data_IF_526100590025
#
_entry.id   IF_526100590025
#
_cell.length_a   1.000
_cell.length_b   1.000
_cell.length_c   1.000
_cell.angle_alpha   90.00
_cell.angle_beta   90.00
_cell.angle_gamma   90.00
#
_symmetry.space_group_name_H-M   'P 1'
#
loop_
_entity.id
_entity.type
_entity.pdbx_description
1 polymer ?
#
# COMPACT_ATOMS: atom_id res chain seq x y z
N UNK A 1 -31.33 32.78 -19.07
CA UNK A 1 -31.72 31.87 -18.05
C UNK A 1 -30.63 31.32 -16.84
N UNK A 2 -30.54 31.57 -16.16
CA UNK A 2 -29.44 30.49 -15.25
C UNK A 2 -30.37 29.34 -14.99
N UNK A 3 -29.68 28.27 -14.97
CA UNK A 3 -29.89 26.51 -14.17
C UNK A 3 -29.54 27.03 -12.58
N UNK A 4 -30.63 26.80 -11.75
CA UNK A 4 -30.48 26.86 -10.58
C UNK A 4 -29.57 25.44 -10.23
N UNK A 5 -27.93 25.60 -10.18
CA UNK A 5 -27.32 24.59 -9.67
C UNK A 5 -27.86 23.58 -8.48
N UNK A 6 -28.38 22.33 -8.68
CA UNK A 6 -29.40 21.66 -7.73
C UNK A 6 -28.03 21.73 -6.39
N UNK A 7 -28.54 22.09 -5.12
CA UNK A 7 -27.56 22.32 -3.98
C UNK A 7 -27.49 20.88 -3.50
N UNK A 8 -28.09 20.00 -3.83
CA UNK A 8 -27.90 18.72 -3.29
C UNK A 8 -26.23 18.04 -3.50
N UNK A 9 -25.88 18.20 -2.04
CA UNK A 9 -24.84 17.15 -1.90
C UNK A 9 -24.82 15.73 -1.27
N UNK A 10 -23.80 14.78 -1.90
CA UNK A 10 -24.38 13.35 -1.00
C UNK A 10 -23.32 13.03 -0.08
N UNK A 11 -23.55 12.21 1.10
CA UNK A 11 -22.87 11.92 1.96
C UNK A 11 -23.20 10.36 1.96
N UNK A 12 -21.71 10.07 1.86
CA UNK A 12 -21.36 8.42 1.28
C UNK A 12 -21.06 7.88 2.83
N UNK A 13 -21.86 6.93 3.29
CA UNK A 13 -21.66 6.24 4.45
C UNK A 13 -21.60 4.67 4.29
N UNK A 14 -20.78 4.33 5.44
CA UNK A 14 -20.78 2.44 5.34
C UNK A 14 -21.83 1.97 5.78
N UNK A 15 -22.17 0.87 4.97
CA UNK A 15 -23.41 -0.01 5.62
C UNK A 15 -23.07 -0.95 6.66
N UNK A 16 -24.04 -1.05 7.93
CA UNK A 16 -23.64 -1.78 8.66
C UNK A 16 -23.36 -3.39 8.83
N UNK A 17 -24.30 -4.13 7.53
CA UNK A 17 -23.48 -5.28 7.08
C UNK A 17 -22.18 -5.58 6.74
N UNK A 18 -21.35 -4.18 6.56
CA UNK A 18 -19.95 -4.20 6.05
C UNK A 18 -19.18 -3.93 7.45
N UNK A 19 -19.92 -3.20 7.91
CA UNK A 19 -19.21 -3.16 9.50
C UNK A 19 -19.26 -4.67 10.29
N UNK A 20 -20.20 -5.11 10.60
CA UNK A 20 -20.31 -6.35 10.71
C UNK A 20 -19.15 -7.57 10.15
N UNK A 21 -18.48 -6.80 9.30
CA UNK A 21 -17.53 -8.22 8.50
C UNK A 21 -16.42 -7.26 8.60
N UNK A 22 -16.38 -6.16 9.66
CA UNK A 22 -14.82 -5.62 9.65
C UNK A 22 -14.33 -4.44 8.88
N UNK A 23 -15.82 -4.56 7.71
CA UNK A 23 -14.95 -3.23 6.73
C UNK A 23 -15.63 -1.94 7.24
N UNK A 24 -15.39 -1.20 7.23
CA UNK A 24 -15.20 -0.05 7.74
C UNK A 24 -14.73 0.95 6.83
N UNK A 25 -15.75 2.05 5.87
CA UNK A 25 -16.15 2.68 5.25
C UNK A 25 -15.69 4.08 5.95
N UNK A 26 -14.49 5.12 5.20
CA UNK A 26 -14.46 6.80 5.43
C UNK A 26 -15.51 7.29 5.45
N UNK A 27 -16.98 7.73 6.05
CA UNK A 27 -17.42 9.22 5.04
C UNK A 27 -16.88 10.20 3.81
N UNK A 28 -17.48 10.48 3.53
CA UNK A 28 -16.93 11.08 2.43
C UNK A 28 -18.02 12.14 1.99
N UNK A 29 -18.39 13.58 1.74
CA UNK A 29 -18.71 14.46 1.08
C UNK A 29 -18.94 14.02 -0.36
N UNK A 30 -20.06 14.53 -1.05
CA UNK A 30 -20.14 14.13 -2.57
C UNK A 30 -20.56 15.51 -3.54
N UNK A 31 -19.85 15.97 -3.93
CA UNK A 31 -20.10 17.66 -4.10
C UNK A 31 -21.18 17.20 -5.41
N UNK A 32 -22.28 18.79 -5.04
CA UNK A 32 -23.50 18.39 -6.17
C UNK A 32 -23.07 18.74 -7.70
N UNK A 33 -21.81 18.60 -8.23
CA UNK A 33 -21.23 19.32 -9.28
C UNK A 33 -20.40 18.37 -9.81
N UNK A 34 -19.95 17.07 -8.64
CA UNK A 34 -18.99 15.92 -9.03
C UNK A 34 -19.79 14.83 -10.23
N UNK A 35 -18.88 15.05 -11.01
CA UNK A 35 -19.31 13.87 -12.28
C UNK A 35 -18.68 12.33 -12.57
N UNK A 36 -17.68 12.45 -11.60
CA UNK A 36 -16.72 11.12 -12.05
C UNK A 36 -17.23 9.89 -11.16
N UNK A 37 -16.50 8.90 -11.48
CA UNK A 37 -16.94 7.51 -10.74
C UNK A 37 -16.67 8.05 -9.50
N UNK A 38 -17.59 7.68 -8.07
CA UNK A 38 -17.86 7.81 -6.96
C UNK A 38 -16.95 6.66 -6.49
N UNK A 39 -16.15 6.95 -5.24
CA UNK A 39 -14.85 5.88 -5.07
C UNK A 39 -15.30 5.95 -3.49
N UNK A 40 -14.84 4.65 -3.38
CA UNK A 40 -15.02 4.05 -1.58
C UNK A 40 -14.06 3.97 -0.80
N UNK A 41 -13.48 4.74 -0.15
CA UNK A 41 -12.94 4.61 0.83
C UNK A 41 -12.65 4.00 1.78
N UNK A 42 -12.35 2.25 1.64
CA UNK A 42 -12.60 1.70 3.42
C UNK A 42 -11.07 0.83 3.51
N UNK A 43 -10.96 0.72 4.92
CA UNK A 43 -10.34 -0.46 5.90
C UNK A 43 -10.97 -1.42 6.14
N UNK A 44 -10.57 -2.50 6.44
CA UNK A 44 -10.70 -4.01 6.61
C UNK A 44 -9.91 -3.97 8.30
N UNK A 45 -10.56 -4.60 9.64
CA UNK A 45 -9.78 -4.13 10.68
C UNK A 45 -9.21 -5.59 11.56
N UNK A 46 -9.60 -6.58 10.26
CA UNK A 46 -8.88 -7.83 10.10
C UNK A 46 -8.88 -8.46 8.54
N UNK A 47 -7.94 -8.12 8.03
CA UNK A 47 -7.83 -8.21 6.48
C UNK A 47 -6.91 -10.30 6.84
N UNK A 48 -7.21 -10.68 5.60
CA UNK A 48 -8.23 -10.35 4.54
C UNK A 48 -9.56 -10.36 4.41
N UNK A 49 -10.09 -9.50 3.80
CA UNK A 49 -11.78 -9.61 3.80
C UNK A 49 -12.16 -9.50 2.13
N UNK A 50 -12.97 -10.52 1.92
CA UNK A 50 -13.36 -10.54 0.51
C UNK A 50 -14.75 -9.85 -0.38
N UNK A 51 -14.78 -9.17 -0.40
CA UNK A 51 -15.63 -8.54 -1.49
C UNK A 51 -16.19 -9.03 -2.61
N UNK A 52 -17.29 -9.65 -2.89
CA UNK A 52 -17.64 -10.46 -4.25
C UNK A 52 -18.85 -8.62 -5.05
N UNK A 53 -18.09 -9.09 -6.24
CA UNK A 53 -18.45 -7.77 -7.30
C UNK A 53 -20.09 -7.71 -7.12
N UNK A 54 -20.50 -6.84 -6.52
CA UNK A 54 -22.41 -6.43 -6.57
C UNK A 54 -22.58 -6.22 -5.52
N UNK A 55 -21.77 -6.69 -4.56
CA UNK A 55 -21.77 -6.35 -3.06
C UNK A 55 -22.43 -4.82 -2.58
N UNK A 56 -23.22 -4.39 -1.76
CA UNK A 56 -23.66 -3.28 -1.29
C UNK A 56 -23.08 -2.74 0.02
N UNK A 57 -21.58 -2.23 -0.51
CA UNK A 57 -20.61 -1.76 0.74
C UNK A 57 -21.40 -0.81 1.51
N UNK A 58 -21.29 1.14 0.50
CA UNK A 58 -21.78 1.91 0.81
C UNK A 58 -23.24 2.02 0.84
N UNK A 59 -24.12 3.54 1.31
CA UNK A 59 -25.18 4.08 0.45
C UNK A 59 -24.99 5.82 0.70
N UNK A 60 -25.14 6.25 -0.25
CA UNK A 60 -25.05 7.58 -0.46
C UNK A 60 -26.51 8.32 0.43
N UNK A 61 -26.51 9.04 1.15
CA UNK A 61 -27.71 10.04 2.03
C UNK A 61 -27.44 11.70 1.22
N UNK A 62 -28.77 11.87 0.50
CA UNK A 62 -28.57 12.72 -0.34
C UNK A 62 -28.93 13.87 0.94
N UNK A 63 -27.96 15.08 1.14
CA UNK A 63 -28.36 16.45 2.09
C UNK A 63 -28.52 17.28 1.17
N UNK A 64 -30.12 17.92 1.34
CA UNK A 64 -29.99 19.35 1.29
C UNK A 64 -29.47 20.70 1.85
N UNK A 65 -28.28 21.05 1.24
CA UNK A 65 -27.33 22.22 1.38
C UNK A 65 -28.10 23.51 2.16
N UNK A 66 -28.70 23.17 3.51
CA UNK A 66 -28.93 24.22 4.14
C UNK A 66 -28.08 25.81 4.44
N UNK A 67 -28.42 26.13 3.43
CA UNK A 67 -27.86 27.55 3.16
C UNK A 67 -28.89 28.80 3.31
N UNK A 68 -29.36 29.20 4.36
CA UNK A 68 -30.12 30.37 4.22
C UNK A 68 -29.36 31.71 4.53
N UNK A 69 -29.53 32.61 3.63
CA UNK A 69 -28.73 34.06 3.50
C UNK A 69 -27.42 33.41 3.71
N UNK A 70 -26.47 33.78 2.62
CA UNK A 70 -25.23 34.16 2.65
C UNK A 70 -25.02 35.15 1.10
N UNK A 71 -25.75 36.43 0.91
CA UNK A 71 -25.98 37.13 -0.06
C UNK A 71 -24.44 37.86 0.30
N UNK A 72 -23.74 37.24 -0.33
CA UNK A 72 -22.49 38.14 -0.88
C UNK A 72 -22.09 38.08 -2.34
N UNK A 73 -22.25 39.00 -3.58
CA UNK A 73 -21.60 38.87 -4.85
C UNK A 73 -20.49 38.36 -4.72
N UNK A 74 -20.11 36.92 -4.65
CA UNK A 74 -18.93 36.09 -5.15
C UNK A 74 -18.57 36.30 -6.30
N UNK A 75 -17.63 37.08 -6.36
CA UNK A 75 -17.41 37.31 -7.83
C UNK A 75 -17.03 36.03 -8.63
N UNK A 76 -17.19 35.48 -9.95
CA UNK A 76 -16.92 34.09 -10.36
C UNK A 76 -15.82 33.58 -10.00
N UNK A 77 -15.24 32.86 -9.17
CA UNK A 77 -14.32 32.01 -8.72
C UNK A 77 -14.30 31.15 -10.17
N UNK A 78 -13.61 30.75 -11.42
CA UNK A 78 -13.66 30.24 -12.41
C UNK A 78 -13.07 29.05 -11.74
N UNK A 79 -13.11 28.13 -10.68
CA UNK A 79 -12.39 27.15 -10.24
C UNK A 79 -13.90 25.79 -9.92
N UNK A 80 -14.56 25.71 -10.71
CA UNK A 80 -15.75 24.49 -10.74
C UNK A 80 -14.82 23.40 -10.43
N UNK A 81 -14.96 22.28 -9.34
CA UNK A 81 -14.21 21.37 -8.98
C UNK A 81 -14.33 20.62 -9.84
N UNK A 82 -15.26 20.24 -10.57
CA UNK A 82 -15.19 18.95 -11.32
C UNK A 82 -14.77 17.75 -11.50
N UNK A 83 -13.53 17.54 -11.88
CA UNK A 83 -12.85 16.38 -12.13
C UNK A 83 -12.14 15.86 -10.46
N UNK A 84 -11.73 17.31 -9.47
CA UNK A 84 -10.79 16.98 -8.82
C UNK A 84 -11.45 16.20 -7.25
N UNK A 85 -11.67 15.31 -6.89
CA UNK A 85 -11.80 14.21 -5.96
C UNK A 85 -10.34 13.91 -5.01
N UNK A 86 -10.75 13.38 -3.94
CA UNK A 86 -9.65 13.23 -3.14
C UNK A 86 -8.20 14.00 -2.80
N UNK A 87 -8.56 15.03 -1.72
CA UNK A 87 -7.53 15.64 -1.66
C UNK A 87 -6.92 16.53 -2.80
N UNK A 88 -7.70 17.41 -3.69
CA UNK A 88 -7.45 18.47 -4.58
C UNK A 88 -6.89 19.95 -4.00
N UNK A 89 -7.08 20.30 -2.72
CA UNK A 89 -6.78 21.36 -2.40
C UNK A 89 -5.42 21.06 -1.34
N UNK A 90 -4.93 20.19 -0.92
CA UNK A 90 -3.54 19.56 -0.40
C UNK A 90 -2.80 18.73 -0.92
N UNK A 91 -1.63 18.21 -0.25
CA UNK A 91 -0.95 17.14 -0.87
C UNK A 91 -1.26 15.73 0.45
N UNK A 92 -2.23 15.19 -0.54
CA UNK A 92 -2.66 13.94 0.41
C UNK A 92 -2.15 12.86 -0.41
N UNK A 93 -1.25 12.49 1.20
CA UNK A 93 -0.47 10.75 0.88
C UNK A 93 -1.09 9.56 0.22
N UNK A 94 -1.15 9.83 -1.22
CA UNK A 94 -1.29 8.28 -1.45
C UNK A 94 -0.32 7.44 -1.41
N UNK A 95 -0.70 6.12 -0.82
CA UNK A 95 0.33 5.04 -1.36
C UNK A 95 0.80 4.80 -2.81
N UNK A 96 1.62 5.58 -3.09
CA UNK A 96 2.00 6.04 -4.47
C UNK A 96 2.94 5.12 -4.94
N UNK A 97 2.67 3.40 -4.82
CA UNK A 97 3.09 2.81 -6.11
C UNK A 97 1.53 2.21 -6.51
N UNK A 98 1.64 2.36 -7.92
CA UNK A 98 0.38 1.58 -9.06
C UNK A 98 0.21 -0.06 -8.39
N UNK A 99 -0.85 -0.62 -7.77
CA UNK A 99 -0.60 -1.83 -7.13
C UNK A 99 -0.55 -2.70 -8.60
N UNK A 100 -0.50 -2.18 -9.69
CA UNK A 100 -0.34 -2.88 -10.72
C UNK A 100 1.36 -3.58 -10.89
N UNK A 101 1.78 -2.35 -10.45
CA UNK A 101 3.39 -2.74 -10.32
C UNK A 101 4.31 -2.90 -8.81
N UNK A 102 4.40 -4.09 -8.63
CA UNK A 102 5.23 -4.39 -7.41
C UNK A 102 6.33 -3.69 -7.08
N UNK A 103 6.88 -3.36 -6.19
CA UNK A 103 8.14 -2.98 -5.91
C UNK A 103 9.10 -3.67 -6.10
N UNK A 104 9.12 -4.04 -6.97
CA UNK A 104 10.66 -4.75 -7.10
C UNK A 104 11.90 -4.67 -7.42
N UNK A 105 12.98 -5.08 -6.76
CA UNK A 105 13.96 -4.28 -7.23
C UNK A 105 15.37 -5.73 -7.71
N UNK A 106 15.88 -5.59 -8.27
CA UNK A 106 16.94 -6.42 -8.55
C UNK A 106 18.17 -6.32 -7.66
N UNK A 107 18.70 -7.42 -7.32
CA UNK A 107 19.95 -7.64 -6.43
C UNK A 107 20.86 -8.89 -6.56
N UNK A 108 22.27 -8.48 -6.18
CA UNK A 108 23.13 -9.49 -6.00
C UNK A 108 23.45 -10.06 -4.74
N UNK A 109 23.06 -11.26 -4.36
CA UNK A 109 23.54 -11.91 -3.19
C UNK A 109 24.93 -12.24 -3.16
N UNK A 110 25.87 -12.11 -2.03
CA UNK A 110 27.08 -12.39 -2.79
C UNK A 110 27.73 -13.29 -1.05
N UNK A 111 28.64 -14.31 -1.51
CA UNK A 111 29.24 -14.71 -0.41
C UNK A 111 30.52 -15.81 -0.78
N UNK A 112 31.86 -14.98 -0.47
CA UNK A 112 32.97 -15.40 -0.87
C UNK A 112 32.84 -14.71 -2.51
N UNK A 113 33.66 -16.08 -3.37
CA UNK A 113 33.27 -16.15 -4.85
C UNK A 113 32.29 -15.95 -5.55
N UNK A 114 31.12 -16.48 -5.00
CA UNK A 114 29.79 -17.24 -5.56
C UNK A 114 28.80 -15.92 -5.21
N UNK A 115 27.93 -15.53 -6.48
CA UNK A 115 27.37 -14.66 -6.60
C UNK A 115 25.77 -15.24 -7.12
N UNK A 116 24.59 -14.61 -6.71
CA UNK A 116 23.47 -14.93 -7.62
C UNK A 116 22.87 -13.66 -7.78
N UNK A 117 21.93 -13.94 -8.36
CA UNK A 117 21.34 -12.11 -9.09
C UNK A 117 19.92 -12.56 -8.83
N UNK A 118 18.98 -11.84 -7.76
CA UNK A 118 17.78 -12.08 -7.81
C UNK A 118 16.55 -10.71 -8.00
N UNK A 119 15.93 -11.00 -8.21
CA UNK A 119 14.46 -10.05 -8.20
C UNK A 119 13.68 -10.18 -7.12
N UNK A 120 13.70 -8.81 -5.75
CA UNK A 120 12.97 -9.10 -4.64
C UNK A 120 11.93 -7.75 -4.50
N UNK A 121 10.81 -8.11 -3.82
CA UNK A 121 9.58 -7.52 -3.33
C UNK A 121 10.23 -6.85 -2.40
N UNK A 122 10.36 -5.42 -2.13
CA UNK A 122 10.42 -4.36 -1.39
C UNK A 122 9.25 -4.12 -0.42
N UNK A 123 9.26 -4.76 0.79
CA UNK A 123 8.07 -5.11 1.71
C UNK A 123 8.70 -3.98 2.96
N UNK A 124 7.78 -3.58 2.89
CA UNK A 124 7.88 -2.74 4.41
C UNK A 124 6.92 -2.97 5.27
N UNK A 125 6.55 -3.89 5.29
CA UNK A 125 5.10 -4.23 6.64
C UNK A 125 6.05 -5.30 6.89
N UNK A 126 7.27 -6.33 6.80
CA UNK A 126 7.97 -6.92 7.00
C UNK A 126 9.63 -6.68 7.86
N UNK A 127 9.33 -6.65 9.08
CA UNK A 127 10.70 -6.67 10.04
C UNK A 127 12.13 -7.19 9.23
N UNK A 128 12.00 -8.29 8.31
CA UNK A 128 13.22 -9.53 8.29
C UNK A 128 13.25 -9.38 6.81
N UNK A 129 14.15 -9.91 6.08
CA UNK A 129 14.44 -10.29 5.03
C UNK A 129 14.49 -11.66 4.39
N UNK A 130 13.71 -12.03 3.51
CA UNK A 130 13.36 -13.34 3.38
C UNK A 130 14.00 -14.14 2.39
N UNK A 131 14.57 -14.93 2.03
CA UNK A 131 15.13 -15.45 0.38
C UNK A 131 13.79 -16.61 0.38
N UNK A 132 13.35 -16.99 -1.17
CA UNK A 132 12.50 -17.94 -1.13
C UNK A 132 13.65 -19.54 -1.22
N UNK A 133 13.12 -20.41 -0.11
CA UNK A 133 14.84 -21.62 -0.49
C UNK A 133 14.67 -22.33 -1.74
N UNK A 134 13.80 -21.87 -2.89
CA UNK A 134 13.98 -22.49 -4.34
C UNK A 134 15.29 -21.72 -4.50
N UNK A 135 15.57 -20.53 -4.58
CA UNK A 135 16.98 -19.86 -5.20
C UNK A 135 17.62 -19.91 -4.38
N UNK A 136 17.85 -20.24 -2.77
CA UNK A 136 19.29 -20.16 -2.01
C UNK A 136 19.94 -20.87 -2.34
N UNK A 137 21.61 -20.72 -2.64
CA UNK A 137 22.17 -22.00 -3.16
C UNK A 137 22.58 -22.78 -1.78
N UNK A 138 22.40 -24.04 -2.35
CA UNK A 138 22.32 -25.52 -1.43
C UNK A 138 24.05 -25.26 -0.76
N UNK A 139 25.03 -24.86 -1.32
CA UNK A 139 26.08 -25.10 -0.44
C UNK A 139 26.28 -24.00 0.39
N UNK A 140 25.52 -23.18 0.18
CA UNK A 140 25.35 -21.54 1.60
C UNK A 140 24.79 -22.63 2.76
N UNK A 141 25.60 -22.09 4.07
CA UNK A 141 24.75 -23.26 5.26
C UNK A 141 23.66 -22.40 6.05
N UNK A 142 23.11 -22.71 6.30
CA UNK A 142 22.33 -22.81 7.38
C UNK A 142 22.66 -22.99 8.58
N UNK A 143 21.60 -21.77 9.67
CA UNK A 143 21.60 -22.37 11.04
C UNK A 143 20.06 -22.88 10.87
N UNK A 144 20.14 -23.92 12.22
CA UNK A 144 18.87 -24.47 12.49
C UNK A 144 17.89 -23.27 13.03
N UNK A 145 16.59 -23.02 13.03
CA UNK A 145 15.66 -22.21 13.13
C UNK A 145 15.73 -22.55 14.71
N UNK A 146 16.10 -20.92 15.28
CA UNK A 146 16.04 -20.95 17.18
C UNK A 146 14.70 -20.10 17.35
N UNK A 147 14.30 -19.29 16.52
CA UNK A 147 13.03 -18.39 17.03
C UNK A 147 12.27 -18.61 15.71
N UNK A 148 10.76 -18.59 16.06
CA UNK A 148 9.45 -17.58 15.63
C UNK A 148 9.58 -17.12 14.77
N UNK A 149 9.09 -17.21 13.08
CA UNK A 149 9.40 -15.22 12.24
C UNK A 149 7.57 -15.52 12.46
N UNK A 150 7.39 -14.40 12.93
CA UNK A 150 5.82 -13.95 13.37
C UNK A 150 5.32 -13.12 12.00
N UNK A 151 4.76 -13.67 11.20
CA UNK A 151 4.06 -12.66 9.78
C UNK A 151 3.20 -12.61 9.90
N UNK A 152 2.19 -11.52 9.29
CA UNK A 152 1.01 -11.57 8.82
C UNK A 152 0.46 -12.58 8.15
N UNK A 153 -0.25 -13.44 9.00
CA UNK A 153 -0.56 -14.72 8.42
C UNK A 153 -0.08 -16.03 9.19
N UNK A 154 0.60 -15.88 10.56
CA UNK A 154 1.23 -17.07 11.15
C UNK A 154 2.52 -17.10 11.41
N UNK A 155 2.89 -17.81 12.61
CA UNK A 155 4.07 -18.41 13.06
C UNK A 155 4.87 -19.52 11.80
N UNK A 156 6.31 -18.99 11.20
CA UNK A 156 6.84 -19.79 10.35
C UNK A 156 8.04 -20.27 11.18
N UNK A 157 8.31 -21.50 11.12
CA UNK A 157 10.17 -22.07 11.36
C UNK A 157 10.59 -21.47 9.87
N UNK A 158 11.65 -20.32 10.17
CA UNK A 158 12.64 -20.20 9.15
C UNK A 158 14.37 -20.50 9.35
N UNK A 159 14.50 -20.88 8.46
CA UNK A 159 16.22 -21.24 8.75
C UNK A 159 17.17 -19.51 8.46
N UNK A 160 17.68 -19.42 8.93
CA UNK A 160 18.73 -18.34 8.90
C UNK A 160 20.23 -18.47 8.43
N UNK A 161 20.99 -17.68 7.20
CA UNK A 161 22.08 -18.18 6.92
C UNK A 161 22.86 -18.02 7.72
N UNK A 162 23.77 -18.70 8.01
CA UNK A 162 24.74 -19.03 9.10
C UNK A 162 25.71 -17.84 8.91
N UNK A 163 26.78 -17.24 8.34
CA UNK A 163 26.78 -16.09 7.75
C UNK A 163 26.49 -15.41 6.91
N UNK A 164 26.56 -13.57 7.51
CA UNK A 164 25.94 -12.46 6.79
C UNK A 164 26.35 -12.25 5.51
N UNK A 165 25.01 -12.30 4.98
CA UNK A 165 25.38 -12.09 3.30
C UNK A 165 25.86 -10.89 2.40
N UNK A 166 26.45 -10.67 1.95
CA UNK A 166 26.28 -9.38 1.20
C UNK A 166 25.48 -9.28 -0.03
N UNK A 167 25.00 -8.28 0.12
CA UNK A 167 23.64 -7.84 -0.52
C UNK A 167 23.77 -6.42 -1.48
N UNK A 168 24.02 -6.41 -2.99
CA UNK A 168 24.56 -5.76 -3.48
C UNK A 168 23.18 -4.76 -4.19
N UNK A 169 23.58 -3.62 -4.19
CA UNK A 169 22.38 -2.96 -5.36
C UNK A 169 22.83 -2.00 -6.36
N UNK A 170 22.55 -1.73 -7.44
CA UNK A 170 22.97 -0.71 -8.23
C UNK A 170 23.64 0.38 -7.12
N UNK A 171 23.44 0.55 -6.51
CA UNK A 171 23.01 2.07 -5.57
C UNK A 171 23.91 2.03 -4.20
N UNK A 172 24.50 1.17 -4.03
CA UNK A 172 24.94 0.53 -2.73
C UNK A 172 24.79 -1.08 -2.22
N UNK A 173 25.35 -1.23 -0.77
CA UNK A 173 25.61 -2.43 -0.69
C UNK A 173 25.34 -2.67 0.84
N UNK A 174 24.61 -3.27 1.17
CA UNK A 174 24.35 -3.91 2.73
C UNK A 174 24.96 -5.45 3.18
N UNK A 175 25.11 -5.50 4.24
CA UNK A 175 25.48 -6.85 5.30
C UNK A 175 24.03 -7.45 6.05
N UNK A 176 23.66 -8.38 5.59
CA UNK A 176 22.35 -8.88 6.74
C UNK A 176 22.41 -10.66 7.15
N UNK A 177 22.08 -10.93 8.07
CA UNK A 177 21.49 -12.44 7.89
C UNK A 177 20.87 -12.60 7.06
N UNK A 178 20.00 -13.60 6.01
CA UNK A 178 19.25 -13.82 5.94
C UNK A 178 17.78 -15.05 5.77
N UNK A 179 16.73 -14.82 6.41
CA UNK A 179 15.93 -15.74 6.30
C UNK A 179 15.83 -16.98 5.04
N UNK A 180 15.33 -18.19 5.22
CA UNK A 180 15.45 -18.85 4.01
C UNK A 180 13.68 -19.44 4.45
N UNK A 181 12.99 -19.87 3.74
CA UNK A 181 11.34 -20.45 3.77
C UNK A 181 11.03 -20.33 2.16
N UNK A 182 10.12 -21.88 1.97
CA UNK A 182 9.26 -21.86 1.35
C UNK A 182 8.41 -20.77 0.91
N UNK A 183 8.60 -20.01 -0.04
CA UNK A 183 7.36 -19.28 -0.84
C UNK A 183 7.08 -19.27 -2.21
N UNK A 184 5.85 -18.43 -2.64
CA UNK A 184 5.48 -19.08 -4.29
C UNK A 184 6.27 -18.93 -5.04
N UNK A 185 6.35 -19.82 -6.28
CA UNK A 185 7.54 -19.80 -7.09
C UNK A 185 7.47 -18.58 -8.01
N UNK A 186 6.79 -17.60 -7.90
CA UNK A 186 6.66 -16.50 -8.96
C UNK A 186 7.59 -15.29 -7.72
N UNK A 187 7.88 -15.48 -6.15
CA UNK A 187 8.55 -14.71 -5.41
C UNK A 187 9.49 -15.62 -4.82
N UNK A 188 11.10 -14.74 -5.70
CA UNK A 188 12.35 -15.25 -5.56
C UNK A 188 12.57 -14.43 -3.64
N UNK A 189 11.78 -13.74 -3.13
CA UNK A 189 11.67 -13.24 -2.05
C UNK A 189 11.22 -11.68 -1.53
N UNK A 190 11.60 -11.53 -0.80
CA UNK A 190 11.01 -10.50 0.28
C UNK A 190 11.82 -9.42 1.13
N UNK A 191 12.40 -8.39 0.70
CA UNK A 191 13.09 -7.06 1.34
C UNK A 191 12.36 -6.54 2.87
N UNK A 192 12.58 -6.70 3.75
CA UNK A 192 12.44 -6.50 5.01
C UNK A 192 12.89 -5.08 5.27
N UNK A 193 12.69 -4.22 6.47
CA UNK A 193 12.84 -2.93 7.08
C UNK A 193 14.64 -3.18 7.83
N UNK A 194 15.04 -4.78 7.98
CA UNK A 194 16.23 -4.61 8.25
C UNK A 194 17.37 -4.60 7.06
N UNK A 195 17.01 -4.86 6.06
CA UNK A 195 17.75 -4.70 5.05
C UNK A 195 17.83 -3.28 4.13
N UNK A 196 15.88 -2.56 3.93
CA UNK A 196 15.91 -1.03 3.51
C UNK A 196 15.90 -0.46 4.02
N UNK A 197 16.29 -0.12 5.73
CA UNK A 197 16.42 1.00 6.45
C UNK A 197 18.30 1.08 6.34
N UNK A 198 18.73 0.57 5.79
CA UNK A 198 20.33 0.61 5.96
C UNK A 198 20.36 0.83 3.93
N UNK A 199 19.87 0.75 3.46
CA UNK A 199 19.74 1.44 2.03
C UNK A 199 19.40 2.92 1.57
N UNK A 200 18.73 3.34 2.73
CA UNK A 200 18.69 4.72 3.01
C UNK A 200 16.79 4.89 2.20
N UNK A 201 16.22 3.73 2.34
CA UNK A 201 14.78 3.58 1.40
C UNK A 201 14.22 4.37 2.30
N UNK A 202 13.41 5.57 1.86
CA UNK A 202 12.06 5.88 3.32
C UNK A 202 10.76 6.00 2.15
N UNK A 203 9.79 5.73 2.50
CA UNK A 203 8.67 6.26 2.38
C UNK A 203 8.26 7.11 2.60
N UNK A 204 8.39 8.20 1.26
CA UNK A 204 8.02 9.85 1.09
C UNK A 204 6.75 9.71 0.63
N UNK A 205 6.25 10.79 0.81
CA UNK A 205 5.23 11.82 -0.01
C UNK A 205 5.04 12.62 -0.65
N UNK A 206 6.82 13.18 -0.98
CA UNK A 206 7.25 14.63 -1.85
C UNK A 206 7.12 13.52 -3.50
N UNK A 207 6.85 14.48 -4.19
CA UNK A 207 7.34 14.53 -5.38
C UNK A 207 8.81 14.76 -5.57
N UNK A 208 9.71 13.70 -5.94
CA UNK A 208 10.67 13.97 -6.64
C UNK A 208 10.50 13.85 -8.48
N UNK A 209 9.84 15.14 -8.70
CA UNK A 209 10.53 15.12 -10.14
C UNK A 209 11.99 14.76 -10.57
N UNK A 210 12.80 14.16 -11.58
CA UNK A 210 13.57 14.22 -12.42
C UNK A 210 13.14 14.36 -13.66
#
# INVERSE_FOLDING_TARGET
MYSVKSLIEGLLLGRSSMSKRGVIVIPGLIDADFTRQVQILAYALQPPVTIPKGSRIAQIVALESFMPHCQRPREPREKQRMDEGFGSTGHDVFFTLDLKNRPIRTMQLQRGSHQIRLKQLLDTGSDISIINQLYWPPDWPLQAPSNHVIRVGGMTVSAISTDPIRIIFKNGRVVARLHIMPLHVELPGLLGRDVLSQLGLVLTTDQHFS
#
